data_IF_082039297376
#
_entry.id   IF_082039297376
#
_cell.length_a   1.000
_cell.length_b   1.000
_cell.length_c   1.000
_cell.angle_alpha   90.00
_cell.angle_beta   90.00
_cell.angle_gamma   90.00
#
_symmetry.space_group_name_H-M   'P 1'
#
loop_
_entity.id
_entity.type
_entity.pdbx_description
1 polymer ?
#
# COMPACT_ATOMS: atom_id res chain seq x y z
N UNK A 1 26.61 -32.94 -15.81
CA UNK A 1 25.85 -31.89 -16.66
C UNK A 1 26.32 -30.61 -16.25
N UNK A 2 26.67 -29.52 -17.02
CA UNK A 2 27.65 -28.50 -16.37
C UNK A 2 26.71 -27.33 -16.72
N UNK A 3 26.39 -26.53 -16.79
CA UNK A 3 25.71 -25.01 -17.42
C UNK A 3 26.61 -23.90 -17.37
N UNK A 4 26.16 -23.52 -18.65
CA UNK A 4 27.64 -21.87 -18.52
C UNK A 4 26.57 -20.99 -19.29
N UNK A 5 26.77 -20.07 -18.79
CA UNK A 5 25.86 -18.90 -19.50
C UNK A 5 26.17 -17.62 -18.79
N UNK A 6 25.47 -16.20 -19.19
CA UNK A 6 25.85 -14.83 -18.68
C UNK A 6 24.75 -14.74 -17.31
N UNK A 7 24.36 -15.76 -17.16
CA UNK A 7 23.00 -15.96 -15.88
C UNK A 7 23.66 -15.68 -14.62
N UNK A 8 23.71 -14.89 -13.74
CA UNK A 8 23.93 -14.66 -12.25
C UNK A 8 23.05 -15.51 -11.60
N UNK A 9 23.39 -16.19 -10.39
CA UNK A 9 21.90 -16.41 -9.50
C UNK A 9 21.53 -15.56 -8.96
N UNK A 10 21.09 -15.19 -9.67
CA UNK A 10 19.06 -14.11 -9.25
C UNK A 10 18.05 -14.22 -9.45
N UNK A 11 17.42 -13.96 -8.83
CA UNK A 11 15.40 -14.97 -9.30
C UNK A 11 15.36 -13.80 -10.46
N UNK A 12 16.00 -12.39 -11.23
CA UNK A 12 15.83 -12.25 -12.29
C UNK A 12 16.52 -12.64 -13.36
N UNK A 13 17.55 -13.27 -12.96
CA UNK A 13 18.76 -14.06 -13.88
C UNK A 13 18.17 -15.52 -14.15
N UNK A 14 17.67 -16.00 -13.26
CA UNK A 14 16.81 -17.51 -13.57
C UNK A 14 15.60 -17.01 -14.19
N UNK A 15 14.40 -16.01 -14.35
CA UNK A 15 13.38 -16.18 -14.84
C UNK A 15 12.94 -14.97 -15.50
N UNK A 16 13.88 -13.87 -15.85
CA UNK A 16 13.70 -12.83 -17.01
C UNK A 16 14.80 -12.73 -17.94
N UNK A 17 15.88 -13.38 -18.07
CA UNK A 17 17.02 -12.92 -18.55
C UNK A 17 16.96 -13.98 -20.05
N UNK A 18 17.38 -13.73 -21.35
CA UNK A 18 17.75 -14.87 -22.70
C UNK A 18 19.01 -15.62 -21.81
N UNK A 19 18.15 -17.23 -21.70
CA UNK A 19 18.61 -18.08 -21.11
C UNK A 19 19.91 -18.76 -22.15
N UNK A 20 20.97 -18.48 -22.35
CA UNK A 20 22.28 -19.41 -23.10
C UNK A 20 22.51 -20.70 -22.84
N UNK A 21 21.96 -21.69 -22.57
CA UNK A 21 22.41 -22.86 -22.39
C UNK A 21 23.19 -23.43 -23.34
N UNK A 22 24.48 -23.60 -23.32
CA UNK A 22 25.56 -24.80 -23.53
C UNK A 22 25.97 -26.11 -23.58
N UNK A 23 25.79 -26.82 -23.94
CA UNK A 23 26.32 -27.95 -23.97
C UNK A 23 27.85 -28.11 -23.75
N UNK A 24 28.67 -28.27 -22.71
CA UNK A 24 29.93 -28.59 -22.60
C UNK A 24 30.53 -30.03 -22.98
N UNK A 25 31.11 -30.45 -23.73
CA UNK A 25 31.70 -32.18 -24.07
C UNK A 25 32.66 -31.89 -22.59
N UNK A 26 33.08 -33.32 -22.39
CA UNK A 26 33.73 -33.73 -21.67
C UNK A 26 34.95 -33.33 -20.88
N UNK A 27 36.36 -33.08 -22.35
CA UNK A 27 37.02 -32.55 -22.23
C UNK A 27 37.31 -31.19 -21.82
N UNK A 28 36.46 -30.04 -22.00
CA UNK A 28 36.54 -28.45 -21.89
C UNK A 28 35.94 -28.53 -20.31
N UNK A 29 35.03 -29.45 -19.70
CA UNK A 29 34.26 -29.82 -17.89
C UNK A 29 35.81 -29.69 -17.43
N UNK A 30 36.89 -30.33 -17.48
CA UNK A 30 37.95 -31.02 -16.90
C UNK A 30 38.81 -29.60 -16.89
N UNK A 31 39.05 -28.73 -17.48
CA UNK A 31 39.57 -27.28 -17.79
C UNK A 31 38.81 -26.12 -16.56
N UNK A 32 37.99 -26.67 -16.87
CA UNK A 32 37.02 -25.39 -16.24
C UNK A 32 36.87 -25.91 -14.51
N UNK A 33 37.27 -27.27 -14.66
CA UNK A 33 37.05 -28.04 -13.30
C UNK A 33 38.35 -27.05 -12.21
N UNK A 34 39.30 -27.63 -13.20
CA UNK A 34 40.93 -27.43 -12.78
C UNK A 34 41.16 -25.53 -12.36
N UNK A 35 40.16 -25.30 -12.94
CA UNK A 35 40.66 -23.74 -13.20
C UNK A 35 39.83 -23.17 -11.86
N UNK A 36 38.66 -23.78 -11.60
CA UNK A 36 37.49 -23.47 -10.64
C UNK A 36 38.71 -24.08 -9.23
N UNK A 37 39.19 -25.12 -9.09
CA UNK A 37 39.61 -25.77 -7.73
C UNK A 37 40.76 -24.84 -7.64
N UNK A 38 41.97 -24.05 -8.94
CA UNK A 38 42.90 -23.58 -8.74
C UNK A 38 42.30 -21.89 -8.15
N UNK A 39 40.91 -21.68 -8.44
CA UNK A 39 40.39 -20.28 -7.57
C UNK A 39 39.47 -20.52 -6.22
N UNK A 40 39.29 -21.44 -5.83
CA UNK A 40 38.94 -21.94 -4.49
C UNK A 40 40.07 -22.02 -3.66
N UNK A 41 40.93 -22.95 -3.89
CA UNK A 41 42.06 -23.11 -2.89
C UNK A 41 42.88 -21.72 -3.28
N UNK A 42 42.54 -20.49 -4.03
CA UNK A 42 43.02 -19.08 -3.56
C UNK A 42 42.08 -18.13 -3.22
N UNK A 43 41.08 -18.53 -2.57
CA UNK A 43 39.68 -17.75 -2.20
C UNK A 43 40.17 -17.49 -1.00
N UNK A 44 40.81 -18.61 0.23
CA UNK A 44 40.59 -18.26 1.74
C UNK A 44 41.77 -17.25 2.07
N UNK A 45 42.89 -17.15 1.19
CA UNK A 45 44.02 -16.04 1.27
C UNK A 45 44.10 -14.25 0.67
N UNK A 46 42.66 -14.08 0.37
CA UNK A 46 42.83 -12.65 -0.49
C UNK A 46 41.33 -11.77 0.52
N UNK A 47 40.71 -12.45 0.96
CA UNK A 47 39.88 -11.73 1.88
C UNK A 47 39.15 -12.44 2.95
N UNK A 48 39.47 -11.43 4.21
CA UNK A 48 38.85 -12.00 5.69
C UNK A 48 37.37 -12.52 5.43
N UNK A 49 37.11 -13.18 6.44
CA UNK A 49 35.76 -13.87 6.80
C UNK A 49 34.86 -12.48 7.49
N UNK A 50 33.54 -12.08 6.54
CA UNK A 50 32.35 -11.26 7.10
C UNK A 50 32.34 -12.21 8.40
N UNK A 51 32.77 -11.48 9.99
CA UNK A 51 32.65 -11.86 11.13
C UNK A 51 31.33 -10.93 11.02
N UNK A 52 29.67 -11.55 10.92
CA UNK A 52 28.23 -11.08 11.35
C UNK A 52 28.45 -10.67 12.76
N UNK A 53 28.92 -11.41 13.73
CA UNK A 53 29.05 -10.56 15.14
C UNK A 53 29.83 -9.35 15.23
N UNK A 54 30.54 -8.68 14.52
CA UNK A 54 31.30 -7.39 14.61
C UNK A 54 30.61 -6.66 13.54
N UNK A 55 29.75 -6.79 12.72
CA UNK A 55 28.82 -5.92 11.92
C UNK A 55 27.69 -4.91 12.93
N UNK A 56 28.01 -3.68 13.39
CA UNK A 56 27.53 -3.23 13.75
C UNK A 56 25.66 -3.04 12.58
N UNK A 57 24.44 -3.49 12.70
CA UNK A 57 23.09 -2.88 11.81
C UNK A 57 23.26 -1.55 11.40
N UNK A 58 23.40 -1.00 12.80
CA UNK A 58 23.55 0.83 11.99
C UNK A 58 24.71 1.31 10.70
N UNK A 59 25.46 0.11 10.49
CA UNK A 59 26.42 0.43 9.31
C UNK A 59 25.96 0.12 7.60
N UNK A 60 24.99 -0.49 7.86
CA UNK A 60 23.96 -0.69 6.69
C UNK A 60 23.02 0.25 6.67
N UNK A 61 22.46 0.76 7.76
CA UNK A 61 21.76 2.20 7.56
C UNK A 61 22.01 3.57 7.00
N UNK A 62 23.81 3.42 6.89
CA UNK A 62 24.76 4.64 6.77
C UNK A 62 24.66 4.71 5.13
N UNK A 63 23.92 4.24 4.09
CA UNK A 63 24.43 3.88 3.11
C UNK A 63 23.09 4.92 2.06
N UNK A 64 21.70 4.83 2.89
CA UNK A 64 21.17 5.66 1.97
C UNK A 64 21.02 7.46 2.27
N UNK A 65 22.01 8.10 2.68
CA UNK A 65 21.93 9.22 2.76
C UNK A 65 23.17 9.76 2.20
N UNK A 66 22.69 10.50 0.73
CA UNK A 66 23.49 11.39 0.14
C UNK A 66 23.33 11.14 -1.63
N UNK A 67 21.60 10.93 -2.03
CA UNK A 67 21.50 11.55 -3.15
C UNK A 67 20.77 12.50 -2.53
N UNK A 68 20.41 14.10 -3.41
CA UNK A 68 19.76 14.76 -3.77
C UNK A 68 18.75 14.51 -4.71
N UNK A 69 17.65 14.11 -3.71
CA UNK A 69 16.71 13.64 -4.09
C UNK A 69 15.64 14.84 -5.09
N UNK A 70 15.83 14.93 -6.34
CA UNK A 70 15.37 15.83 -7.35
C UNK A 70 14.05 15.82 -6.67
N UNK A 71 13.20 16.96 -6.84
CA UNK A 71 11.70 16.26 -5.88
C UNK A 71 10.79 15.62 -6.97
N UNK A 72 10.79 14.67 -6.38
CA UNK A 72 10.41 13.66 -6.89
C UNK A 72 8.74 13.67 -6.84
N UNK A 73 8.41 13.81 -8.17
CA UNK A 73 7.11 13.82 -9.00
C UNK A 73 6.09 12.39 -8.24
N UNK A 74 5.55 12.72 -7.35
CA UNK A 74 4.68 11.56 -7.25
C UNK A 74 3.61 11.22 -8.05
N UNK A 75 3.55 9.92 -8.69
CA UNK A 75 2.72 9.86 -10.08
C UNK A 75 2.02 8.10 -9.99
N UNK A 76 0.68 8.46 -10.28
CA UNK A 76 0.08 7.15 -9.88
C UNK A 76 0.37 6.24 -11.32
N UNK A 77 0.56 4.76 -10.83
CA UNK A 77 0.96 3.51 -11.15
C UNK A 77 -0.21 3.57 -12.43
N UNK A 78 0.01 2.76 -13.97
CA UNK A 78 -1.24 2.89 -14.82
C UNK A 78 -2.47 2.53 -14.43
N UNK A 79 -1.75 1.31 -13.43
CA UNK A 79 -3.58 0.84 -12.84
C UNK A 79 -4.48 1.61 -11.95
N UNK A 80 -4.12 2.72 -11.43
CA UNK A 80 -4.38 3.68 -10.26
C UNK A 80 -4.91 4.84 -11.18
N UNK A 81 -4.40 4.85 -12.68
CA UNK A 81 -4.86 5.66 -13.59
C UNK A 81 -6.18 5.61 -14.07
N UNK A 82 -6.19 3.87 -14.20
CA UNK A 82 -7.43 3.06 -14.74
C UNK A 82 -8.57 3.59 -13.99
N UNK A 83 -8.18 3.36 -12.22
CA UNK A 83 -9.47 3.43 -11.57
C UNK A 83 -9.56 5.41 -11.07
N UNK A 84 -9.12 5.82 -11.79
CA UNK A 84 -9.24 7.21 -11.12
C UNK A 84 -10.26 7.74 -12.18
N UNK A 85 -10.03 7.30 -13.72
CA UNK A 85 -10.52 7.15 -15.08
C UNK A 85 -12.01 6.85 -14.31
N UNK A 86 -12.07 5.98 -14.32
CA UNK A 86 -13.67 4.89 -14.13
C UNK A 86 -14.02 5.77 -12.96
N UNK A 87 -13.41 6.10 -12.21
CA UNK A 87 -14.09 7.04 -10.49
C UNK A 87 -14.94 8.28 -11.14
N UNK A 88 -13.91 9.00 -12.08
CA UNK A 88 -14.14 10.43 -12.74
C UNK A 88 -15.35 9.89 -13.94
N UNK A 89 -15.34 8.91 -14.80
CA UNK A 89 -16.43 8.82 -15.53
C UNK A 89 -17.75 7.81 -14.61
N UNK A 90 -17.73 7.58 -13.99
CA UNK A 90 -18.80 7.37 -13.11
C UNK A 90 -19.78 8.63 -12.67
N UNK A 91 -18.47 9.35 -11.80
CA UNK A 91 -19.26 10.79 -10.73
C UNK A 91 -20.54 9.91 -9.80
N UNK A 92 -20.30 9.00 -9.40
CA UNK A 92 -21.54 8.40 -8.14
C UNK A 92 -21.06 8.93 -6.69
N UNK A 93 -21.72 9.17 -5.77
CA UNK A 93 -21.37 9.38 -4.19
C UNK A 93 -20.69 8.04 -3.61
N UNK A 94 -21.40 7.14 -3.65
CA UNK A 94 -20.90 5.90 -3.41
C UNK A 94 -19.89 5.03 -3.92
N UNK A 95 -18.58 4.46 -3.67
CA UNK A 95 -17.66 3.74 -4.13
C UNK A 95 -16.68 2.52 -3.92
N UNK A 96 -17.13 1.68 -4.22
CA UNK A 96 -16.15 0.38 -3.73
C UNK A 96 -15.07 -0.12 -4.67
N UNK A 97 -13.95 -0.21 -4.39
CA UNK A 97 -12.83 -0.54 -5.00
C UNK A 97 -11.95 -1.84 -3.98
N UNK A 98 -12.02 -2.88 -5.17
CA UNK A 98 -11.28 -3.90 -4.80
C UNK A 98 -10.06 -4.36 -5.00
N UNK A 99 -8.72 -3.71 -4.22
CA UNK A 99 -7.61 -3.89 -4.63
C UNK A 99 -6.47 -5.01 -3.70
N UNK A 100 -5.93 -5.85 -4.06
CA UNK A 100 -5.45 -6.42 -3.40
C UNK A 100 -4.28 -5.48 -1.93
N UNK A 101 -3.79 -6.12 -1.42
CA UNK A 101 -2.41 -5.47 -0.17
C UNK A 101 -1.59 -5.55 -0.79
N UNK A 102 -0.96 -4.23 -0.14
CA UNK A 102 0.30 -3.84 -0.75
C UNK A 102 0.31 -3.21 -2.36
N UNK A 103 -0.58 -3.05 -3.20
CA UNK A 103 -0.84 -2.14 -4.23
C UNK A 103 -0.82 -0.65 -3.96
N UNK A 104 -0.39 -0.11 -2.80
CA UNK A 104 -0.61 1.20 -3.02
C UNK A 104 -1.97 1.62 -3.08
N UNK A 105 -3.10 0.83 -1.91
CA UNK A 105 -4.66 1.91 -2.12
C UNK A 105 -4.51 2.99 -1.04
N UNK A 106 -3.99 3.29 -0.38
CA UNK A 106 -3.39 4.76 0.44
C UNK A 106 -3.38 5.79 -0.71
N UNK A 107 -1.89 5.38 -1.35
CA UNK A 107 -1.80 6.14 -2.62
C UNK A 107 -2.40 6.83 -3.66
N UNK A 108 -3.49 5.53 -4.23
CA UNK A 108 -4.59 5.82 -4.86
C UNK A 108 -5.66 6.83 -4.13
N UNK A 109 -5.96 6.27 -3.02
CA UNK A 109 -7.01 7.23 -2.12
C UNK A 109 -6.29 8.99 -2.63
N UNK A 110 -4.81 9.12 -2.17
CA UNK A 110 -4.57 10.51 -2.25
C UNK A 110 -4.64 10.77 -3.77
N UNK A 111 -4.25 10.56 -4.52
CA UNK A 111 -4.91 11.01 -6.31
C UNK A 111 -6.30 10.65 -6.47
N UNK A 112 -6.68 9.92 -5.65
CA UNK A 112 -8.73 10.15 -5.91
C UNK A 112 -8.89 11.45 -5.08
N UNK A 113 -8.30 11.78 -4.29
CA UNK A 113 -8.68 12.88 -3.66
C UNK A 113 -8.05 14.27 -4.33
N UNK A 114 -6.63 14.33 -4.63
CA UNK A 114 -6.56 15.54 -5.77
C UNK A 114 -7.34 15.43 -7.13
N UNK A 115 -8.06 14.83 -7.84
CA UNK A 115 -9.14 15.18 -8.63
C UNK A 115 -10.24 15.63 -8.27
N UNK A 116 -10.97 15.15 -6.58
CA UNK A 116 -11.86 15.74 -6.15
C UNK A 116 -11.78 17.11 -6.07
N UNK A 117 -10.36 17.62 -5.52
CA UNK A 117 -10.14 18.97 -4.97
C UNK A 117 -10.55 19.83 -6.00
N UNK A 118 -9.77 18.95 -7.32
CA UNK A 118 -9.74 19.78 -8.32
C UNK A 118 -11.19 20.44 -9.00
N UNK A 119 -12.04 19.35 -8.50
CA UNK A 119 -13.63 20.10 -9.15
C UNK A 119 -14.45 20.63 -7.84
N UNK A 120 -13.91 20.58 -6.18
CA UNK A 120 -14.70 20.59 -5.65
C UNK A 120 -13.89 21.31 -4.44
N UNK A 121 -13.56 22.79 -4.62
CA UNK A 121 -12.36 23.23 -4.11
C UNK A 121 -12.87 23.20 -2.30
N UNK A 122 -11.68 23.57 -1.66
CA UNK A 122 -11.74 23.43 -0.11
C UNK A 122 -12.58 22.17 0.84
N UNK A 123 -12.78 20.93 0.17
CA UNK A 123 -13.57 20.13 0.60
C UNK A 123 -12.63 19.39 1.71
N UNK A 124 -13.17 18.68 2.71
CA UNK A 124 -12.14 18.37 3.51
C UNK A 124 -12.49 16.94 3.67
N UNK A 125 -11.35 16.42 4.18
CA UNK A 125 -11.33 14.66 4.41
C UNK A 125 -11.62 13.88 5.44
N UNK A 126 -12.10 12.87 5.59
CA UNK A 126 -12.41 11.70 6.83
C UNK A 126 -11.70 10.66 6.58
N UNK A 127 -10.73 10.55 6.95
CA UNK A 127 -10.04 8.89 6.37
C UNK A 127 -10.05 7.97 7.79
N UNK A 128 -10.60 6.61 7.49
CA UNK A 128 -11.10 6.02 8.55
C UNK A 128 -10.12 4.52 8.29
N UNK A 129 -9.85 4.06 9.43
CA UNK A 129 -9.21 2.47 9.56
C UNK A 129 -9.49 1.98 10.72
N UNK A 130 -8.72 0.88 11.27
CA UNK A 130 -9.14 0.08 11.77
C UNK A 130 -7.85 -0.33 12.63
N UNK A 131 -6.82 0.39 12.16
CA UNK A 131 -5.19 0.13 12.24
C UNK A 131 -4.61 1.31 12.98
N UNK A 132 -4.09 1.58 13.86
CA UNK A 132 -3.17 3.07 13.82
C UNK A 132 -2.09 3.17 12.83
N UNK A 133 -1.35 1.91 12.89
CA UNK A 133 -0.32 2.29 11.39
C UNK A 133 -0.71 2.60 10.27
N UNK A 134 -1.73 2.28 9.84
CA UNK A 134 -2.52 2.66 8.30
C UNK A 134 -3.03 4.08 8.42
N UNK A 135 -3.38 4.94 9.12
CA UNK A 135 -3.97 5.86 9.53
C UNK A 135 -2.57 7.35 9.71
N UNK A 136 -1.64 6.68 10.37
CA UNK A 136 -0.75 7.65 10.30
C UNK A 136 -0.14 7.34 8.93
N UNK A 137 0.17 6.13 8.61
CA UNK A 137 0.98 6.02 7.09
C UNK A 137 0.09 6.88 5.62
N UNK A 138 -1.57 6.80 6.26
CA UNK A 138 -2.36 7.50 5.25
C UNK A 138 -1.77 9.32 5.41
N UNK A 139 -1.86 9.69 6.51
CA UNK A 139 -1.94 10.94 7.21
C UNK A 139 -0.32 11.66 6.27
N UNK A 140 0.73 11.01 6.70
CA UNK A 140 2.40 10.71 6.09
C UNK A 140 1.72 11.38 4.33
N UNK A 141 1.20 10.23 4.24
CA UNK A 141 1.17 9.79 2.41
C UNK A 141 0.25 11.63 1.92
N UNK A 142 -0.88 11.75 2.43
CA UNK A 142 -1.62 13.22 1.76
C UNK A 142 -0.90 14.05 2.03
N UNK A 143 -0.24 14.04 3.13
CA UNK A 143 0.59 15.55 3.37
C UNK A 143 1.71 15.22 2.81
N UNK A 144 2.23 14.46 2.28
CA UNK A 144 3.59 14.07 0.97
C UNK A 144 3.01 14.54 -0.42
N UNK A 145 1.59 13.97 -1.14
CA UNK A 145 0.82 14.12 -1.87
C UNK A 145 0.97 15.40 -2.68
N UNK A 146 0.19 15.88 -1.71
CA UNK A 146 -1.14 17.06 -1.69
C UNK A 146 -0.47 17.87 -1.10
N UNK A 147 0.63 18.31 -0.50
CA UNK A 147 0.99 19.11 0.55
C UNK A 147 0.10 20.21 1.12
N UNK A 148 -0.67 18.99 1.46
CA UNK A 148 -1.97 19.42 3.21
C UNK A 148 -0.56 19.72 4.20
N UNK A 149 -1.17 20.73 5.26
CA UNK A 149 -0.66 21.32 5.95
C UNK A 149 -1.49 21.07 7.14
N UNK A 150 -2.67 21.10 7.13
CA UNK A 150 -3.94 21.07 8.38
C UNK A 150 -4.47 19.56 8.59
N UNK A 151 -3.71 18.97 8.98
CA UNK A 151 -4.08 17.27 8.98
C UNK A 151 -3.95 17.52 10.73
N UNK A 152 -4.50 15.96 10.98
CA UNK A 152 -4.96 16.09 12.68
C UNK A 152 -5.08 14.50 12.14
N UNK A 153 -4.33 13.69 13.06
CA UNK A 153 -4.30 12.15 13.14
C UNK A 153 -5.12 11.92 14.83
N UNK A 154 -5.82 11.05 15.04
CA UNK A 154 -6.72 10.77 15.86
C UNK A 154 -6.75 9.14 16.37
N UNK A 155 -5.89 9.05 17.51
CA UNK A 155 -5.94 7.72 18.23
C UNK A 155 -6.08 7.58 19.41
N UNK A 156 -6.98 6.44 19.92
CA UNK A 156 -7.16 6.12 21.37
C UNK A 156 -6.51 6.91 22.60
N UNK A 157 -7.46 7.97 23.16
CA UNK A 157 -6.85 8.62 24.14
C UNK A 157 -6.16 9.62 24.17
N UNK A 158 -6.68 10.52 22.81
CA UNK A 158 -5.93 11.86 22.44
C UNK A 158 -7.42 12.28 22.08
N UNK A 159 -7.94 13.35 22.50
CA UNK A 159 -8.42 14.31 22.09
C UNK A 159 -8.11 15.92 21.60
N UNK A 160 -8.17 15.96 20.65
CA UNK A 160 -7.77 16.99 20.26
C UNK A 160 -8.51 18.52 20.22
N UNK A 161 -7.69 19.71 20.40
CA UNK A 161 -8.36 20.64 20.41
C UNK A 161 -9.52 20.86 19.49
N UNK A 162 -10.75 21.42 19.74
CA UNK A 162 -11.53 22.02 18.82
C UNK A 162 -11.68 22.51 17.54
N UNK A 163 -10.20 23.28 17.78
CA UNK A 163 -9.99 24.29 16.83
C UNK A 163 -9.38 23.28 15.59
N UNK A 164 -8.65 22.21 15.75
CA UNK A 164 -8.14 21.18 14.91
C UNK A 164 -9.50 19.95 14.10
N UNK A 165 -10.57 19.93 14.97
CA UNK A 165 -11.41 19.15 14.64
C UNK A 165 -12.35 20.04 13.54
N UNK A 166 -12.11 21.27 13.39
CA UNK A 166 -12.97 21.97 12.57
C UNK A 166 -12.40 22.52 11.24
N UNK A 167 -10.91 22.63 11.69
CA UNK A 167 -10.22 22.89 10.12
C UNK A 167 -9.39 22.16 9.46
N UNK A 168 -8.98 20.93 9.95
CA UNK A 168 -8.19 19.82 9.58
C UNK A 168 -8.69 18.77 8.25
N UNK A 169 -8.57 18.21 7.89
CA UNK A 169 -8.63 16.87 7.53
C UNK A 169 -7.98 15.96 8.59
N UNK A 170 -9.10 14.88 8.79
CA UNK A 170 -8.75 13.98 9.84
C UNK A 170 -8.49 12.90 9.18
N UNK A 171 -7.17 12.07 10.23
CA UNK A 171 -7.24 10.69 10.02
C UNK A 171 -7.39 10.14 11.28
N UNK A 172 -8.23 9.01 11.40
CA UNK A 172 -9.00 8.86 12.46
C UNK A 172 -9.06 6.82 12.75
N UNK A 173 -8.74 6.76 13.33
CA UNK A 173 -9.03 5.17 13.98
C UNK A 173 -10.42 5.40 14.49
N UNK A 174 -11.45 3.75 13.52
CA UNK A 174 -12.06 3.74 13.84
C UNK A 174 -13.36 3.50 14.72
N UNK A 175 -12.89 3.05 16.32
CA UNK A 175 -13.59 2.92 17.89
C UNK A 175 -13.00 4.94 18.17
N UNK A 176 -12.28 5.50 17.60
CA UNK A 176 -11.83 6.81 18.12
C UNK A 176 -13.04 7.70 17.48
N UNK A 177 -13.24 7.35 16.37
CA UNK A 177 -14.69 8.46 15.66
C UNK A 177 -16.27 8.53 16.41
N UNK A 178 -16.25 7.23 16.61
CA UNK A 178 -17.53 6.79 17.62
C UNK A 178 -17.89 7.85 18.83
N UNK A 179 -16.95 8.12 19.40
CA UNK A 179 -16.79 8.97 21.00
C UNK A 179 -17.25 10.58 20.28
N UNK A 180 -16.51 11.00 18.97
CA UNK A 180 -16.40 11.95 18.59
C UNK A 180 -18.10 12.17 18.09
N UNK A 181 -18.95 11.98 17.39
CA UNK A 181 -20.08 12.10 16.71
C UNK A 181 -21.16 12.17 17.85
N UNK A 182 -20.80 10.96 18.81
CA UNK A 182 -21.74 10.50 20.05
C UNK A 182 -21.40 12.12 20.76
N UNK A 183 -20.98 12.55 20.66
CA UNK A 183 -20.14 14.12 21.73
C UNK A 183 -20.63 15.19 20.70
N UNK A 184 -21.17 15.48 19.79
CA UNK A 184 -21.42 16.13 18.79
C UNK A 184 -20.11 17.29 18.43
N UNK A 185 -19.18 16.17 18.57
CA UNK A 185 -17.56 17.12 17.71
C UNK A 185 -17.46 17.47 16.64
N UNK A 186 -18.12 17.12 16.00
CA UNK A 186 -18.20 16.65 14.39
C UNK A 186 -19.51 17.17 13.87
N UNK A 187 -19.96 18.31 12.98
CA UNK A 187 -20.85 18.29 12.17
C UNK A 187 -21.07 17.41 11.05
N UNK A 188 -22.41 17.42 10.44
CA UNK A 188 -22.82 16.80 9.90
C UNK A 188 -22.20 16.97 7.93
N UNK A 189 -22.01 18.06 8.03
CA UNK A 189 -21.56 18.57 6.45
C UNK A 189 -19.91 19.04 6.89
N UNK A 190 -18.96 18.53 7.55
CA UNK A 190 -17.16 18.82 7.96
C UNK A 190 -17.01 18.42 6.92
N UNK A 191 -16.99 16.90 6.25
CA UNK A 191 -16.33 16.38 5.06
C UNK A 191 -17.10 16.19 4.04
N UNK A 192 -16.47 16.69 2.83
CA UNK A 192 -16.93 16.47 1.48
C UNK A 192 -16.76 14.87 1.36
N UNK A 193 -15.26 14.41 1.45
CA UNK A 193 -14.71 13.02 1.14
C UNK A 193 -14.68 11.92 2.29
N UNK A 194 -15.35 11.33 2.68
CA UNK A 194 -14.96 10.59 3.39
C UNK A 194 -14.22 9.09 2.73
N UNK A 195 -13.02 8.27 3.16
CA UNK A 195 -12.65 7.37 3.01
C UNK A 195 -12.61 6.11 4.20
N UNK A 196 -12.61 4.94 3.85
CA UNK A 196 -13.15 3.87 4.51
C UNK A 196 -11.83 2.67 3.89
N UNK A 197 -10.87 2.71 4.59
CA UNK A 197 -9.60 1.96 4.33
C UNK A 197 -9.73 0.10 5.12
N UNK A 198 -9.72 -0.73 4.57
CA UNK A 198 -10.08 -1.77 4.65
C UNK A 198 -11.44 -2.25 5.65
N UNK A 199 -12.17 -1.55 4.41
CA UNK A 199 -13.38 -1.18 5.07
C UNK A 199 -14.53 -2.49 5.43
N UNK A 200 -14.02 -3.38 5.09
CA UNK A 200 -14.63 -4.95 5.69
C UNK A 200 -14.20 -5.25 6.79
N UNK A 201 -13.63 -4.58 7.64
CA UNK A 201 -13.30 -4.68 9.21
C UNK A 201 -14.27 -3.78 9.67
N UNK A 202 -15.00 -2.57 9.32
CA UNK A 202 -16.34 -2.11 9.77
C UNK A 202 -17.11 -2.58 9.88
N UNK A 203 -17.46 -3.19 11.35
CA UNK A 203 -18.53 -4.30 11.28
C UNK A 203 -20.06 -4.02 10.98
N UNK A 204 -20.90 -4.20 10.07
CA UNK A 204 -22.28 -3.88 9.42
C UNK A 204 -23.34 -3.89 10.67
N UNK A 205 -23.15 -4.77 11.95
CA UNK A 205 -24.32 -5.16 12.42
C UNK A 205 -25.17 -4.94 13.47
N UNK A 206 -24.34 -4.18 14.35
CA UNK A 206 -24.66 -2.97 15.32
C UNK A 206 -25.15 -1.65 15.13
N UNK A 207 -26.01 -0.99 15.61
CA UNK A 207 -26.37 0.65 15.73
C UNK A 207 -25.14 1.29 16.35
N UNK A 208 -24.12 0.55 17.41
CA UNK A 208 -22.67 0.68 17.26
C UNK A 208 -21.69 0.88 16.19
N UNK A 209 -22.03 0.13 15.49
CA UNK A 209 -21.40 0.30 14.56
C UNK A 209 -20.86 1.81 13.70
N UNK A 210 -20.14 1.95 13.56
CA UNK A 210 -19.28 3.46 13.23
C UNK A 210 -19.55 3.41 11.74
N UNK A 211 -19.34 2.41 10.76
CA UNK A 211 -20.42 2.29 9.57
C UNK A 211 -21.61 3.04 9.66
N UNK A 212 -22.28 2.13 10.25
CA UNK A 212 -23.81 2.88 10.07
C UNK A 212 -24.09 4.58 10.76
N UNK A 213 -23.23 4.80 11.82
CA UNK A 213 -23.44 6.05 12.38
C UNK A 213 -22.61 6.77 11.38
N UNK A 214 -21.66 6.89 10.07
CA UNK A 214 -21.16 7.52 9.07
C UNK A 214 -22.07 8.07 8.21
N UNK A 215 -22.88 6.77 7.79
CA UNK A 215 -24.02 6.71 6.93
C UNK A 215 -24.79 7.65 7.20
N UNK A 216 -24.97 7.22 8.38
CA UNK A 216 -26.88 8.14 8.96
C UNK A 216 -26.08 9.94 9.37
N UNK A 217 -24.83 10.13 9.90
CA UNK A 217 -24.64 11.57 10.63
C UNK A 217 -23.68 12.20 9.42
N UNK A 218 -22.91 11.58 8.35
CA UNK A 218 -22.40 12.33 8.10
C UNK A 218 -22.94 12.63 6.41
N UNK A 219 -23.11 13.84 5.37
CA UNK A 219 -23.53 14.47 4.29
C UNK A 219 -22.42 14.50 3.73
N UNK A 220 -21.52 13.23 3.13
CA UNK A 220 -20.51 13.54 2.26
C UNK A 220 -20.93 13.26 0.57
N UNK A 221 -20.24 13.89 -0.22
CA UNK A 221 -20.48 14.24 -1.41
C UNK A 221 -19.65 12.26 -2.16
N UNK A 222 -18.73 12.16 -1.02
CA UNK A 222 -18.26 11.35 -2.03
C UNK A 222 -17.76 10.21 -0.53
N UNK A 223 -18.23 9.12 -0.69
CA UNK A 223 -17.98 7.75 -0.02
C UNK A 223 -17.02 6.73 -0.66
N UNK A 224 -15.56 6.65 -0.31
CA UNK A 224 -15.11 5.96 -0.38
C UNK A 224 -14.63 4.53 0.14
N UNK A 225 -15.14 3.45 -0.47
CA UNK A 225 -14.10 1.83 0.55
C UNK A 225 -13.06 1.40 -0.24
N UNK A 226 -11.99 1.36 0.52
CA UNK A 226 -11.22 0.37 -0.49
C UNK A 226 -10.89 -0.92 0.89
N UNK A 227 -10.75 -1.70 -0.03
CA UNK A 227 -10.38 -3.33 0.55
C UNK A 227 -9.82 -4.12 -0.44
N UNK A 228 -9.47 -4.99 0.12
CA UNK A 228 -8.46 -6.03 -0.20
C UNK A 228 -9.97 -7.55 -0.17
N UNK A 229 -11.12 -7.26 0.27
CA UNK A 229 -11.82 -8.62 0.00
C UNK A 229 -12.84 -7.69 0.59
N UNK A 230 -14.08 -7.72 -0.12
CA UNK A 230 -15.21 -7.08 0.21
C UNK A 230 -15.96 -7.99 0.49
N UNK A 231 -16.41 -9.43 0.20
CA UNK A 231 -17.12 -10.21 0.70
C UNK A 231 -16.04 -11.16 2.42
N UNK A 232 -16.79 -11.24 3.17
CA UNK A 232 -15.90 -12.29 4.40
C UNK A 232 -17.45 -13.39 4.54
N UNK A 233 -17.52 -14.33 4.24
CA UNK A 233 -18.76 -15.46 4.33
C UNK A 233 -19.06 -15.46 5.65
N UNK A 234 -18.19 -15.18 7.04
CA UNK A 234 -18.65 -14.72 8.33
C UNK A 234 -19.14 -13.29 8.58
N UNK A 235 -19.02 -12.30 7.71
CA UNK A 235 -19.21 -10.87 8.06
C UNK A 235 -20.35 -10.16 7.22
N UNK A 236 -20.35 -9.24 7.33
CA UNK A 236 -21.73 -7.87 7.07
C UNK A 236 -20.58 -7.77 5.09
N UNK A 237 -21.61 -7.94 4.44
CA UNK A 237 -21.43 -7.34 2.87
C UNK A 237 -21.69 -5.96 2.57
N UNK A 238 -20.57 -5.35 2.44
CA UNK A 238 -20.55 -4.06 2.14
C UNK A 238 -20.72 -3.89 0.60
N UNK A 239 -20.97 -4.44 -0.35
CA UNK A 239 -21.55 -3.77 -1.44
C UNK A 239 -22.87 -3.62 -1.19
N UNK A 240 -23.84 -3.92 -0.14
CA UNK A 240 -24.87 -3.42 0.56
C UNK A 240 -25.29 -2.24 0.30
N UNK A 241 -24.47 -1.28 1.00
CA UNK A 241 -23.67 0.24 1.26
C UNK A 241 -23.29 0.63 -0.11
N UNK A 242 -22.35 0.46 -0.56
CA UNK A 242 -21.41 1.05 -1.76
C UNK A 242 -21.57 0.44 -2.85
N UNK A 243 -22.34 -0.53 -2.86
CA UNK A 243 -23.17 -1.26 -4.39
C UNK A 243 -21.69 -2.24 -4.56
N UNK A 244 -21.55 -2.28 -6.73
CA UNK A 244 -20.74 -3.32 -7.15
C UNK A 244 -19.66 -2.63 -7.05
N UNK A 245 -18.06 -3.25 -6.78
CA UNK A 245 -17.48 -2.64 -7.39
C UNK A 245 -17.14 -1.73 -8.34
N UNK A 246 -16.34 -0.63 -8.27
CA UNK A 246 -16.31 0.18 -9.81
C UNK A 246 -15.44 -0.57 -10.13
N UNK A 247 -14.01 -1.12 -9.36
CA UNK A 247 -13.17 -1.47 -10.02
C UNK A 247 -12.70 -2.43 -8.85
N UNK A 248 -12.31 -3.90 -9.34
CA UNK A 248 -11.76 -4.66 -9.36
C UNK A 248 -10.19 -5.64 -9.40
N UNK A 249 -9.35 -5.57 -8.61
CA UNK A 249 -8.22 -5.91 -9.09
C UNK A 249 -7.50 -7.65 -8.71
N UNK A 250 -6.97 -8.40 -9.65
CA UNK A 250 -6.97 -9.58 -9.39
C UNK A 250 -5.74 -9.81 -8.48
N UNK A 251 -4.75 -10.24 -7.46
CA UNK A 251 -3.65 -10.59 -7.19
C UNK A 251 -2.98 -11.03 -8.54
N UNK A 252 -3.34 -11.68 -9.08
CA UNK A 252 -2.41 -12.39 -10.47
C UNK A 252 -2.03 -10.82 -11.83
N UNK A 253 -3.28 -10.31 -11.82
CA UNK A 253 -2.84 -8.87 -12.18
C UNK A 253 -1.73 -7.82 -11.85
N UNK A 254 -2.16 -7.75 -10.38
CA UNK A 254 -1.10 -7.13 -9.78
C UNK A 254 0.34 -7.39 -9.82
N UNK A 255 0.35 -9.04 -9.71
CA UNK A 255 1.79 -9.61 -9.71
C UNK A 255 2.62 -9.32 -11.58
N UNK A 256 1.88 -9.31 -12.46
CA UNK A 256 2.24 -9.05 -13.87
C UNK A 256 2.49 -7.95 -14.06
N UNK A 257 1.93 -6.89 -13.34
CA UNK A 257 2.51 -5.53 -13.60
C UNK A 257 3.40 -4.88 -12.31
N UNK A 258 3.92 -5.63 -11.64
CA UNK A 258 4.78 -5.24 -10.48
C UNK A 258 4.23 -4.60 -9.79
N UNK A 259 3.08 -4.35 -9.65
CA UNK A 259 2.27 -3.79 -8.70
C UNK A 259 2.40 -4.15 -7.21
N UNK A 260 3.00 -5.22 -6.94
CA UNK A 260 3.47 -6.16 -5.50
C UNK A 260 4.43 -6.76 -5.51
N UNK A 261 4.93 -6.70 -4.91
CA UNK A 261 6.53 -7.62 -4.31
C UNK A 261 6.42 -8.46 -4.65
N UNK A 262 7.11 -9.45 -5.15
CA UNK A 262 7.19 -11.32 -5.64
C UNK A 262 7.09 -11.96 -4.76
N UNK A 263 5.84 -13.01 -4.53
CA UNK A 263 5.69 -14.01 -3.69
C UNK A 263 5.89 -14.95 -4.31
N UNK A 264 6.87 -15.46 -3.10
CA UNK A 264 7.23 -17.09 -3.16
C UNK A 264 6.53 -17.99 -2.54
N UNK A 265 5.68 -18.63 -3.19
CA UNK A 265 5.07 -19.74 -2.36
C UNK A 265 5.94 -20.87 -2.26
N UNK A 266 6.22 -20.79 -0.87
CA UNK A 266 6.73 -22.35 -0.30
C UNK A 266 5.83 -23.14 0.28
N UNK A 267 5.38 -24.38 -1.09
CA UNK A 267 4.82 -25.17 -0.96
C UNK A 267 5.02 -26.05 0.01
N UNK A 268 4.55 -26.32 1.29
CA UNK A 268 5.26 -27.60 2.35
C UNK A 268 4.03 -28.72 1.94
N UNK A 269 4.57 -29.65 1.01
CA UNK A 269 4.16 -30.94 0.85
C UNK A 269 4.14 -31.78 1.89
N UNK A 270 3.25 -31.72 3.46
CA UNK A 270 3.16 -33.03 4.46
C UNK A 270 2.66 -33.97 3.88
#
# INVERSE_FOLDING_TARGET
>A
MQFSGSSNMTNKGLTSGKINFSFVKNKEAQVLNNHFDYMWDDCDNRYGWINFSELDPTDFMKLDNHQVIKAEVFKPLPYQEEVIDVFKKLNQPENLIVLPTGTGKTYLAAFMYQEIIKKLANQRILFISHRQEIVINAKATFEKILKLTNTTLIKGGLTPNPKELKSNHLFVVDKSLNNLIDQKKLEPNDFGVIYFDEAHHLDGKSETNIMAKIENYFKAQYKIALTATPERMDKFDITTIFGKPIYEMRLNYALKHNAVSPINFLKNNF
#
